data_IF_135025278094
#
_entry.id   IF_135025278094
#
_cell.length_a   1.000
_cell.length_b   1.000
_cell.length_c   1.000
_cell.angle_alpha   90.00
_cell.angle_beta   90.00
_cell.angle_gamma   90.00
#
_symmetry.space_group_name_H-M   'P 1'
#
loop_
_entity.id
_entity.type
_entity.pdbx_description
1 polymer ?
#
# COMPACT_ATOMS: atom_id res chain seq x y z
N UNK A 1 -19.35 53.44 -2.23
CA UNK A 1 -18.29 52.28 -2.37
C UNK A 1 -17.97 51.30 -0.98
N UNK A 2 -18.88 51.59 0.16
CA UNK A 2 -19.08 50.20 1.10
C UNK A 2 -19.96 48.83 0.56
N UNK A 3 -20.68 48.94 -0.66
CA UNK A 3 -21.23 48.14 -0.87
C UNK A 3 -20.38 47.08 -2.27
N UNK A 4 -19.59 47.78 -2.37
CA UNK A 4 -18.35 47.13 -3.39
C UNK A 4 -17.48 46.69 -2.39
N UNK A 5 -17.15 47.40 -1.36
CA UNK A 5 -16.46 46.26 -0.78
C UNK A 5 -16.91 45.18 -0.02
N UNK A 6 -17.97 45.29 0.68
CA UNK A 6 -18.47 44.03 1.01
C UNK A 6 -18.64 43.17 -0.38
N UNK A 7 -19.04 43.34 -1.75
CA UNK A 7 -19.04 42.36 -2.40
C UNK A 7 -17.74 41.59 -3.08
N UNK A 8 -16.36 42.29 -2.80
CA UNK A 8 -14.78 41.87 -2.65
C UNK A 8 -14.59 41.12 -1.40
N UNK A 9 -15.34 41.57 -0.51
CA UNK A 9 -14.93 40.44 0.35
C UNK A 9 -15.38 38.83 0.68
N UNK A 10 -16.73 38.72 0.46
CA UNK A 10 -17.96 37.63 -0.07
C UNK A 10 -16.90 36.70 -1.33
N UNK A 11 -16.79 37.54 -2.43
CA UNK A 11 -15.85 36.80 -3.53
C UNK A 11 -14.80 36.10 -3.24
N UNK A 12 -13.84 36.99 -2.37
CA UNK A 12 -12.44 36.55 -1.78
C UNK A 12 -12.58 35.46 -0.94
N UNK A 13 -13.35 35.28 0.10
CA UNK A 13 -14.25 34.10 0.88
C UNK A 13 -14.51 33.15 0.42
N UNK A 14 -15.34 33.10 -0.73
CA UNK A 14 -15.29 32.12 -1.91
C UNK A 14 -14.54 31.23 -2.47
N UNK A 15 -13.83 32.33 -2.92
CA UNK A 15 -12.42 31.95 -3.76
C UNK A 15 -11.60 30.59 -2.49
N UNK A 16 -11.88 30.81 -1.36
CA UNK A 16 -10.95 29.86 -0.31
C UNK A 16 -11.54 28.76 0.33
N UNK A 17 -12.55 28.06 -0.77
CA UNK A 17 -14.04 26.93 -0.40
C UNK A 17 -13.07 25.80 -2.02
N UNK A 18 -12.33 26.20 -2.95
CA UNK A 18 -12.39 25.59 -3.81
C UNK A 18 -10.95 24.19 -2.95
N UNK A 19 -11.58 23.09 -2.62
CA UNK A 19 -10.90 21.49 -2.45
C UNK A 19 -9.68 21.87 -3.21
N UNK A 20 -8.00 21.50 -2.68
CA UNK A 20 -7.58 21.61 -3.54
C UNK A 20 -7.42 20.73 -4.43
N UNK A 21 -7.17 20.67 -6.07
CA UNK A 21 -7.44 19.84 -6.47
C UNK A 21 -6.34 19.01 -6.79
N UNK A 22 -6.82 17.86 -6.28
CA UNK A 22 -5.91 16.76 -6.88
C UNK A 22 -4.98 16.73 -8.04
N UNK A 23 -4.52 16.96 -8.24
CA UNK A 23 -3.89 17.28 -9.62
C UNK A 23 -3.77 15.44 -9.67
N UNK A 24 -4.45 14.80 -11.02
CA UNK A 24 -5.10 13.50 -11.42
C UNK A 24 -3.63 13.11 -11.55
N UNK A 25 -3.09 12.08 -10.36
CA UNK A 25 -1.96 11.20 -10.60
C UNK A 25 -1.81 10.63 -12.26
N UNK A 26 -0.87 10.95 -12.74
CA UNK A 26 -1.01 10.15 -14.34
C UNK A 26 -0.40 8.98 -13.56
N UNK A 27 -1.33 8.15 -14.54
CA UNK A 27 -0.79 6.18 -14.15
C UNK A 27 -0.41 6.05 -12.81
N UNK A 28 -1.69 6.20 -11.64
CA UNK A 28 -1.61 5.49 -10.33
C UNK A 28 -1.46 4.42 -10.46
N UNK A 29 -0.62 3.94 -9.41
CA UNK A 29 0.25 2.68 -8.91
C UNK A 29 0.06 2.43 -7.14
N UNK A 30 -1.12 1.60 -6.98
CA UNK A 30 -1.06 1.49 -5.57
C UNK A 30 -0.27 0.59 -4.73
N UNK A 31 0.51 1.05 -4.05
CA UNK A 31 1.62 0.17 -3.00
C UNK A 31 0.74 -0.17 -1.37
N UNK A 32 1.17 -1.20 -1.12
CA UNK A 32 0.33 -1.56 0.45
C UNK A 32 1.78 -1.40 1.47
N UNK A 33 1.65 -1.00 2.37
CA UNK A 33 2.66 -1.12 3.35
C UNK A 33 1.78 -1.00 4.72
N UNK A 34 2.20 -1.15 5.99
CA UNK A 34 1.92 -1.08 7.02
C UNK A 34 1.79 0.67 8.00
N UNK A 35 0.63 0.46 8.40
CA UNK A 35 0.13 1.62 9.57
C UNK A 35 1.23 1.69 10.66
N UNK A 36 2.56 2.89 10.99
CA UNK A 36 2.90 3.28 12.03
C UNK A 36 2.22 2.77 13.42
N UNK A 37 1.03 3.45 13.44
CA UNK A 37 0.00 3.44 14.81
C UNK A 37 -1.42 2.49 14.56
N UNK A 38 -1.35 1.57 14.25
CA UNK A 38 -2.64 0.76 13.48
C UNK A 38 -3.82 0.80 15.25
N UNK A 39 -3.62 0.99 16.48
CA UNK A 39 -4.53 1.21 17.97
C UNK A 39 -4.52 2.59 17.83
N UNK A 40 -4.37 3.65 17.25
CA UNK A 40 -4.29 4.84 16.87
C UNK A 40 -5.85 5.31 16.58
N UNK A 41 -6.07 3.78 15.19
CA UNK A 41 -7.28 4.09 13.82
C UNK A 41 -8.32 2.97 14.09
N UNK A 42 -9.60 3.18 13.15
CA UNK A 42 -10.31 2.32 13.11
C UNK A 42 -9.96 1.43 12.17
N UNK A 43 -8.63 1.46 11.65
CA UNK A 43 -8.78 1.15 10.32
C UNK A 43 -7.66 -0.06 9.80
N UNK A 44 -8.02 -0.77 8.69
CA UNK A 44 -6.82 -1.99 8.42
C UNK A 44 -5.40 -1.52 8.98
N UNK A 45 -4.81 -2.92 9.56
CA UNK A 45 -2.82 -2.80 9.38
C UNK A 45 -2.85 -2.50 8.27
N UNK A 46 -3.28 -3.10 7.21
CA UNK A 46 -2.46 -2.79 5.85
C UNK A 46 -3.04 -1.63 5.08
N UNK A 47 -2.23 -0.42 4.69
CA UNK A 47 -3.28 0.45 3.65
C UNK A 47 -2.19 0.71 2.70
N UNK A 48 -2.62 0.93 1.38
CA UNK A 48 -2.69 1.45 0.11
C UNK A 48 -2.58 2.82 0.33
N UNK A 49 -0.97 3.56 -0.88
CA UNK A 49 -0.36 4.57 -0.94
C UNK A 49 -0.83 4.72 -2.82
N UNK A 50 -1.18 5.75 -3.70
CA UNK A 50 -1.25 5.92 -4.27
C UNK A 50 -0.17 7.16 -4.60
N UNK A 51 0.49 6.43 -6.04
CA UNK A 51 1.62 7.18 -6.21
C UNK A 51 2.20 7.22 -8.26
N UNK A 52 2.54 7.85 -7.98
CA UNK A 52 2.69 7.79 -9.72
C UNK A 52 3.59 6.93 -10.26
N UNK A 53 3.54 6.43 -11.24
CA UNK A 53 4.40 4.92 -12.30
C UNK A 53 5.21 5.62 -12.60
N UNK A 54 5.11 7.01 -13.44
CA UNK A 54 6.24 7.79 -13.45
C UNK A 54 6.26 7.23 -15.58
N UNK A 55 5.70 6.33 -16.10
CA UNK A 55 5.89 5.67 -17.13
C UNK A 55 6.09 3.76 -17.28
N UNK A 56 6.31 4.03 -16.07
CA UNK A 56 6.87 2.41 -15.71
C UNK A 56 5.70 1.48 -15.52
N UNK A 57 4.33 1.60 -15.75
CA UNK A 57 3.22 0.97 -15.03
C UNK A 57 3.27 -0.47 -15.42
N UNK A 58 3.69 -0.63 -16.48
CA UNK A 58 4.19 -2.43 -17.12
C UNK A 58 5.54 -2.93 -16.91
N UNK A 59 5.99 -1.92 -16.38
CA UNK A 59 7.60 -2.53 -15.53
C UNK A 59 7.71 -2.97 -14.16
N UNK A 60 7.02 -4.19 -13.63
CA UNK A 60 7.13 -5.07 -12.30
C UNK A 60 8.13 -5.08 -11.82
N UNK A 61 9.08 -4.69 -12.46
CA UNK A 61 10.44 -4.88 -11.44
C UNK A 61 11.08 -3.61 -11.07
N UNK A 62 10.44 -2.38 -12.37
CA UNK A 62 10.88 -1.02 -11.59
C UNK A 62 9.89 -1.15 -10.22
N UNK A 63 8.51 -1.32 -10.77
CA UNK A 63 7.86 -1.13 -9.73
C UNK A 63 7.58 -1.54 -7.99
N UNK A 64 8.35 -2.76 -8.57
CA UNK A 64 8.59 -3.63 -7.15
C UNK A 64 10.16 -2.76 -6.35
N UNK A 65 10.86 -2.43 -7.58
CA UNK A 65 12.32 -2.35 -7.07
C UNK A 65 11.43 -0.41 -5.94
N UNK A 66 10.99 0.20 -6.64
CA UNK A 66 10.35 1.36 -6.25
C UNK A 66 9.22 1.29 -4.45
N UNK A 67 8.63 -0.15 -4.68
CA UNK A 67 8.26 -0.05 -3.37
C UNK A 67 9.15 -0.29 -2.49
N UNK A 68 10.14 -1.21 -2.64
CA UNK A 68 11.53 -1.16 -1.84
C UNK A 68 12.40 -0.41 -1.20
N UNK A 69 12.02 0.88 -1.79
CA UNK A 69 12.16 2.25 -1.17
C UNK A 69 11.75 2.91 -0.04
N UNK A 70 10.10 1.94 -0.10
CA UNK A 70 9.48 2.69 1.34
C UNK A 70 8.18 3.41 0.71
N UNK A 71 7.03 3.18 1.72
CA UNK A 71 6.58 4.65 1.57
C UNK A 71 6.50 5.97 1.32
N UNK A 72 5.99 6.96 0.38
CA UNK A 72 6.29 8.13 0.85
C UNK A 72 4.99 9.00 2.45
N UNK A 73 3.89 8.28 2.33
CA UNK A 73 3.19 9.10 3.36
C UNK A 73 4.05 8.38 4.56
N UNK A 74 4.20 9.75 5.91
CA UNK A 74 4.51 9.16 6.90
C UNK A 74 3.65 8.74 7.92
N UNK A 75 2.62 8.54 7.88
CA UNK A 75 1.65 7.14 8.47
C UNK A 75 1.68 6.22 8.19
N UNK A 76 3.05 5.52 6.91
CA UNK A 76 3.16 3.99 6.98
C UNK A 76 4.49 3.86 7.40
N UNK A 77 4.73 2.36 6.85
CA UNK A 77 5.81 1.77 7.68
C UNK A 77 6.32 0.57 6.50
N UNK A 78 7.69 0.86 5.77
CA UNK A 78 7.86 -0.39 5.41
C UNK A 78 7.86 -1.89 5.97
N UNK A 79 7.22 -3.21 5.64
CA UNK A 79 6.91 -4.02 6.37
C UNK A 79 8.10 -4.45 6.01
N UNK A 80 9.32 -4.51 4.96
CA UNK A 80 10.43 -5.31 4.84
C UNK A 80 11.92 -4.37 5.57
N UNK A 81 12.32 -4.47 5.78
CA UNK A 81 13.74 -4.39 6.20
C UNK A 81 14.57 -3.41 5.47
N UNK A 82 15.44 -1.94 5.81
CA UNK A 82 16.13 -1.17 4.97
C UNK A 82 16.95 -2.19 4.75
N UNK A 83 16.89 -1.91 3.03
CA UNK A 83 18.52 -2.45 1.95
C UNK A 83 17.86 -3.83 1.60
N UNK A 84 16.49 -3.96 1.76
CA UNK A 84 15.59 -5.31 0.91
C UNK A 84 16.11 -5.03 -0.39
N UNK A 85 16.83 -6.18 -0.70
CA UNK A 85 16.53 -5.70 -2.69
C UNK A 85 15.72 -7.02 -3.49
N UNK A 86 15.42 -6.48 -4.68
CA UNK A 86 15.04 -7.72 -5.17
C UNK A 86 15.93 -8.72 -6.03
N UNK A 87 16.34 -9.85 -5.80
CA UNK A 87 16.82 -10.53 -6.66
C UNK A 87 16.57 -11.65 -7.61
N UNK A 88 15.58 -11.96 -7.44
CA UNK A 88 14.73 -12.90 -8.42
C UNK A 88 12.83 -12.26 -8.73
N UNK A 89 12.82 -12.17 -10.18
CA UNK A 89 11.37 -12.28 -10.55
C UNK A 89 10.97 -12.82 -11.82
N UNK A 90 10.21 -14.05 -11.82
CA UNK A 90 9.39 -14.90 -12.70
C UNK A 90 8.35 -14.61 -12.68
N UNK A 91 7.40 -14.20 -13.96
CA UNK A 91 6.19 -13.81 -13.72
C UNK A 91 5.82 -15.08 -15.48
N UNK A 92 4.60 -15.28 -14.86
CA UNK A 92 3.66 -16.13 -15.17
C UNK A 92 2.08 -15.66 -16.18
N UNK A 93 1.37 -16.01 -16.73
CA UNK A 93 -0.02 -15.29 -16.64
C UNK A 93 -0.77 -15.53 -15.75
N UNK A 94 -0.86 -16.67 -14.56
CA UNK A 94 -1.23 -16.68 -13.29
C UNK A 94 -0.77 -15.99 -12.30
N UNK A 95 0.83 -16.31 -12.30
CA UNK A 95 1.43 -16.66 -11.51
C UNK A 95 2.41 -15.36 -11.25
N UNK A 96 3.06 -14.93 -10.32
CA UNK A 96 4.29 -14.07 -10.19
C UNK A 96 4.88 -15.02 -8.79
N UNK A 97 6.53 -14.87 -9.09
CA UNK A 97 7.21 -15.14 -7.94
C UNK A 97 8.43 -14.06 -7.50
N UNK A 98 8.79 -13.64 -6.56
CA UNK A 98 9.46 -12.59 -5.96
C UNK A 98 10.49 -13.60 -5.16
N UNK A 99 12.04 -13.14 -5.91
CA UNK A 99 12.64 -13.46 -4.79
C UNK A 99 13.24 -12.14 -4.22
N UNK A 100 13.26 -11.95 -2.85
CA UNK A 100 14.13 -10.79 -2.15
C UNK A 100 15.34 -11.24 -1.42
N UNK A 101 16.34 -10.38 -1.09
CA UNK A 101 17.19 -10.50 0.14
C UNK A 101 16.70 -11.37 1.46
N UNK A 102 17.69 -12.00 1.83
CA UNK A 102 18.00 -12.59 2.75
C UNK A 102 17.61 -11.61 4.26
N UNK A 103 17.80 -10.83 4.21
CA UNK A 103 17.08 -9.02 5.30
C UNK A 103 16.25 -9.68 5.98
N UNK A 104 15.20 -10.29 5.84
CA UNK A 104 14.07 -10.54 5.98
C UNK A 104 14.15 -11.72 7.04
N UNK A 105 15.50 -12.34 7.47
CA UNK A 105 15.66 -13.52 8.48
C UNK A 105 15.65 -12.60 9.89
N UNK A 106 16.05 -11.19 9.59
CA UNK A 106 15.47 -10.82 11.35
C UNK A 106 14.01 -10.82 11.49
N UNK A 107 13.15 -10.97 10.59
CA UNK A 107 11.80 -11.03 11.16
C UNK A 107 10.82 -12.03 11.53
N UNK A 108 10.28 -12.12 12.59
CA UNK A 108 9.55 -12.84 12.78
C UNK A 108 8.58 -13.68 11.81
N UNK A 109 7.98 -14.79 12.37
CA UNK A 109 6.89 -15.18 11.17
C UNK A 109 5.68 -14.79 10.89
N UNK A 110 5.42 -13.51 11.94
CA UNK A 110 3.78 -12.71 11.52
C UNK A 110 4.47 -11.80 11.07
N UNK A 111 5.48 -11.48 11.21
CA UNK A 111 5.95 -9.96 10.77
C UNK A 111 6.24 -10.60 9.27
N UNK A 112 6.94 -11.21 8.91
CA UNK A 112 7.21 -11.92 7.62
C UNK A 112 6.05 -12.41 6.56
N UNK A 113 4.70 -12.58 7.57
CA UNK A 113 4.09 -13.31 6.92
C UNK A 113 3.15 -12.03 6.46
N UNK A 114 3.38 -11.19 7.23
CA UNK A 114 2.80 -9.68 6.44
C UNK A 114 3.40 -8.62 6.03
N UNK A 115 4.51 -8.90 5.99
CA UNK A 115 5.43 -8.45 4.57
C UNK A 115 5.27 -8.81 3.23
N UNK A 116 4.71 -10.47 3.25
CA UNK A 116 4.59 -10.91 1.97
C UNK A 116 2.72 -10.39 1.90
N UNK A 117 2.28 -10.38 2.73
CA UNK A 117 0.95 -9.98 2.72
C UNK A 117 0.67 -8.77 1.73
N UNK A 118 1.67 -7.83 2.15
CA UNK A 118 1.52 -6.27 1.71
C UNK A 118 2.20 -6.00 0.42
N UNK A 119 3.39 -7.01 0.26
CA UNK A 119 3.87 -7.47 -1.24
C UNK A 119 2.91 -8.19 -2.20
N UNK A 120 2.55 -8.88 -1.77
CA UNK A 120 1.37 -9.67 -2.83
C UNK A 120 -0.13 -8.67 -2.65
N UNK A 121 -0.22 -7.97 -1.78
CA UNK A 121 -1.17 -7.35 -2.30
C UNK A 121 -1.02 -6.02 -3.40
N UNK A 122 0.28 -5.97 -3.34
CA UNK A 122 0.71 -4.67 -4.23
C UNK A 122 0.89 -5.13 -5.80
N UNK A 123 1.18 -6.86 -5.59
CA UNK A 123 1.80 -7.38 -7.04
C UNK A 123 -0.17 -7.80 -7.40
N UNK A 124 -0.98 -8.26 -6.92
CA UNK A 124 -2.27 -8.54 -7.26
C UNK A 124 -2.98 -7.03 -7.84
N UNK A 125 -3.20 -5.93 -7.35
CA UNK A 125 -3.55 -4.67 -7.77
C UNK A 125 -2.51 -4.44 -9.25
N UNK A 126 -0.65 -4.23 -9.15
CA UNK A 126 -0.74 -4.00 -10.60
C UNK A 126 -0.86 -4.88 -11.71
N UNK A 127 -1.16 -6.30 -10.98
CA UNK A 127 -1.05 -7.89 -12.47
C UNK A 127 -2.46 -8.44 -12.00
N UNK A 128 -3.20 -8.93 -13.17
CA UNK A 128 -4.18 -10.52 -12.91
C UNK A 128 -3.52 -11.11 -12.82
N UNK A 129 -2.98 -11.66 -11.89
CA UNK A 129 -2.27 -12.78 -11.93
C UNK A 129 -3.01 -13.62 -10.64
N UNK A 130 -3.57 -14.30 -10.96
CA UNK A 130 -4.22 -14.99 -9.51
C UNK A 130 -3.32 -15.38 -8.09
N UNK A 131 -1.74 -15.91 -8.25
CA UNK A 131 -1.21 -15.67 -6.99
C UNK A 131 0.19 -15.21 -7.23
N UNK A 132 0.73 -14.85 -5.80
CA UNK A 132 2.08 -14.38 -5.60
C UNK A 132 2.54 -15.21 -4.47
N UNK A 133 4.02 -15.61 -4.99
CA UNK A 133 5.30 -16.32 -4.27
C UNK A 133 6.36 -15.48 -3.87
N UNK A 134 6.68 -14.92 -2.66
CA UNK A 134 7.45 -14.26 -2.07
C UNK A 134 8.52 -15.17 -1.51
N UNK A 135 9.65 -15.15 -1.66
CA UNK A 135 11.09 -16.28 -1.23
C UNK A 135 12.34 -14.86 -0.79
N UNK A 136 12.34 -15.70 0.24
CA UNK A 136 13.68 -14.67 0.94
C UNK A 136 14.53 -16.14 1.73
N UNK A 137 15.70 -16.31 1.29
CA UNK A 137 16.14 -17.68 1.37
C UNK A 137 15.43 -18.66 1.70
N UNK A 138 15.75 -19.29 2.64
CA UNK A 138 14.79 -21.04 2.97
C UNK A 138 13.56 -20.40 2.92
N UNK A 139 12.76 -19.23 3.71
CA UNK A 139 11.03 -19.08 3.66
C UNK A 139 10.49 -18.54 2.43
N UNK A 140 9.23 -19.04 2.32
CA UNK A 140 8.54 -18.73 1.09
C UNK A 140 7.29 -18.79 1.74
N UNK A 141 6.22 -17.65 1.04
CA UNK A 141 4.96 -17.85 1.25
C UNK A 141 3.96 -17.79 -0.19
N UNK A 142 2.96 -18.57 -0.11
CA UNK A 142 2.08 -18.04 -1.32
C UNK A 142 1.38 -17.64 -1.23
N UNK A 143 0.50 -16.37 -1.91
CA UNK A 143 -0.72 -15.80 -1.32
C UNK A 143 -1.27 -16.22 -2.88
N UNK A 144 -2.47 -16.22 -2.82
CA UNK A 144 -3.82 -16.61 -3.86
C UNK A 144 -4.78 -15.73 -3.45
N UNK A 145 -4.93 -14.58 -4.44
CA UNK A 145 -6.49 -13.45 -4.62
C UNK A 145 -7.60 -13.93 -3.85
N UNK A 146 -8.02 -15.18 -3.86
CA UNK A 146 -8.88 -15.79 -3.36
C UNK A 146 -9.06 -16.41 -2.08
N UNK A 147 -7.93 -16.11 -1.70
CA UNK A 147 -7.31 -16.53 -0.22
C UNK A 147 -7.53 -15.73 0.93
N UNK A 148 -7.58 -14.22 -0.13
CA UNK A 148 -7.39 -12.56 0.83
C UNK A 148 -8.71 -12.40 1.92
N UNK A 149 -9.72 -13.29 2.06
CA UNK A 149 -10.80 -12.98 3.11
C UNK A 149 -10.56 -13.43 4.53
N UNK A 150 -10.04 -12.67 5.50
CA UNK A 150 -10.62 -12.37 6.91
C UNK A 150 -11.93 -11.27 7.00
N UNK A 151 -12.45 -12.27 7.47
CA UNK A 151 -14.29 -11.07 7.90
C UNK A 151 -14.31 -11.83 9.03
N UNK A 152 -14.21 -10.86 9.72
CA UNK A 152 -14.16 -10.28 11.33
C UNK A 152 -15.93 -10.56 12.11
N UNK A 153 -16.56 -11.14 12.65
CA UNK A 153 -17.84 -11.34 12.46
C UNK A 153 -18.69 -11.02 13.96
N UNK A 154 -17.13 -10.56 14.78
CA UNK A 154 -17.63 -10.48 16.14
C UNK A 154 -18.19 -9.29 16.54
N UNK A 155 -19.63 -9.00 16.90
CA UNK A 155 -20.03 -8.16 17.47
C UNK A 155 -20.23 -7.64 19.18
N UNK A 156 -19.76 -6.71 19.54
CA UNK A 156 -19.49 -6.54 20.71
C UNK A 156 -20.28 -7.12 21.77
N UNK A 157 -20.27 -8.05 23.13
CA UNK A 157 -21.00 -8.07 24.14
C UNK A 157 -21.64 -6.98 24.38
N UNK A 158 -22.74 -6.76 24.49
CA UNK A 158 -23.79 -6.17 25.33
C UNK A 158 -23.64 -6.33 27.10
N UNK A 159 -22.94 -5.51 27.75
CA UNK A 159 -22.33 -5.68 29.04
C UNK A 159 -24.04 -4.73 29.52
N UNK A 160 -24.58 -6.16 30.19
CA UNK A 160 -26.24 -5.91 30.33
C UNK A 160 -26.04 -5.51 32.02
N UNK A 161 -26.30 -4.26 32.39
CA UNK A 161 -26.47 -3.71 33.53
C UNK A 161 -27.39 -3.86 34.55
#
# INVERSE_FOLDING_TARGET
MKRLLCLILIVAMLLCLVPGCAEGVKEPVTFYYLRENPSRGLGPEIAGEVREGSGHRDNLRYLLTFYLMGPADKELSSPLPRGTALHQLEQTPDSVTIGISDTSEALSDSRFSLACACLSMTCLELLSVKEVTVVSGSRNITIRRDNLILTDTTQPQKEDT
#
